data_IF_800169150390
#
_entry.id   IF_800169150390
#
_cell.length_a   1.000
_cell.length_b   1.000
_cell.length_c   1.000
_cell.angle_alpha   90.00
_cell.angle_beta   90.00
_cell.angle_gamma   90.00
#
_symmetry.space_group_name_H-M   'P 1'
#
loop_
_entity.id
_entity.type
_entity.pdbx_description
1 polymer ?
#
# COMPACT_ATOMS: atom_id res chain seq x y z
N UNK A 1 26.18 9.70 -13.87
CA UNK A 1 26.22 9.06 -12.32
C UNK A 1 25.11 8.59 -11.50
N UNK A 2 24.30 9.39 -11.87
CA UNK A 2 23.12 8.94 -11.10
C UNK A 2 22.42 8.23 -12.06
N UNK A 3 22.13 8.30 -12.85
CA UNK A 3 21.43 7.96 -13.84
C UNK A 3 22.28 6.08 -14.52
N UNK A 4 23.02 5.99 -13.82
CA UNK A 4 23.59 4.67 -14.47
C UNK A 4 23.54 3.68 -12.90
N UNK A 5 23.23 4.31 -11.63
CA UNK A 5 22.91 3.76 -10.45
C UNK A 5 21.44 3.35 -10.70
N UNK A 6 20.77 4.57 -11.24
CA UNK A 6 19.11 4.48 -11.04
C UNK A 6 18.84 3.27 -12.04
N UNK A 7 19.91 3.29 -13.66
CA UNK A 7 19.26 1.62 -14.51
C UNK A 7 19.97 0.16 -13.70
N UNK A 8 20.81 0.57 -12.70
CA UNK A 8 21.26 -1.28 -12.51
C UNK A 8 20.25 -1.09 -11.10
N UNK A 9 19.90 -0.05 -10.43
CA UNK A 9 19.11 -0.25 -9.61
C UNK A 9 17.05 -0.77 -10.02
N UNK A 10 17.28 -0.79 -11.25
CA UNK A 10 16.23 -0.96 -12.21
C UNK A 10 16.12 -2.22 -12.25
N UNK A 11 17.28 -2.91 -12.91
CA UNK A 11 17.52 -4.68 -13.19
C UNK A 11 17.27 -5.67 -11.94
N UNK A 12 17.69 -5.16 -10.78
CA UNK A 12 16.78 -6.10 -9.64
C UNK A 12 15.48 -5.81 -9.00
N UNK A 13 15.11 -5.03 -9.43
CA UNK A 13 13.90 -4.78 -9.31
C UNK A 13 12.49 -4.95 -10.33
N UNK A 14 13.01 -5.31 -11.30
CA UNK A 14 12.31 -5.73 -12.72
C UNK A 14 11.62 -7.48 -12.34
N UNK A 15 12.33 -8.17 -11.36
CA UNK A 15 11.64 -9.43 -11.18
C UNK A 15 10.21 -8.82 -10.30
N UNK A 16 10.40 -8.07 -9.25
CA UNK A 16 8.85 -7.67 -8.75
C UNK A 16 8.44 -6.99 -9.47
N UNK A 17 8.70 -5.92 -10.28
CA UNK A 17 8.18 -5.25 -11.30
C UNK A 17 7.54 -5.99 -12.22
N UNK A 18 7.63 -6.73 -12.92
CA UNK A 18 7.22 -7.81 -14.07
C UNK A 18 6.56 -8.88 -12.86
N UNK A 19 6.75 -9.32 -12.31
CA UNK A 19 5.70 -9.90 -11.22
C UNK A 19 4.17 -9.26 -11.11
N UNK A 20 4.56 -7.67 -10.86
CA UNK A 20 3.42 -7.03 -10.65
C UNK A 20 2.24 -6.41 -11.81
N UNK A 21 3.72 -6.36 -13.16
CA UNK A 21 2.80 -6.40 -14.35
C UNK A 21 1.67 -7.85 -14.47
N UNK A 22 2.58 -8.86 -15.04
CA UNK A 22 1.88 -10.02 -14.88
C UNK A 22 1.03 -10.34 -13.75
N UNK A 23 0.82 -9.54 -12.60
CA UNK A 23 -0.60 -10.07 -12.12
C UNK A 23 -1.62 -9.14 -11.71
N UNK A 24 -1.29 -7.70 -12.73
CA UNK A 24 -2.32 -6.66 -12.97
C UNK A 24 -2.83 -7.31 -14.59
N UNK A 25 -2.19 -8.21 -15.59
CA UNK A 25 -2.65 -9.05 -16.56
C UNK A 25 -3.58 -9.67 -16.40
N UNK A 26 -3.33 -10.73 -15.35
CA UNK A 26 -3.79 -11.83 -15.08
C UNK A 26 -5.57 -11.37 -14.53
N UNK A 27 -5.53 -9.87 -13.70
CA UNK A 27 -6.56 -9.72 -13.32
C UNK A 27 -7.22 -8.78 -14.64
N UNK A 28 -6.99 -8.49 -15.35
CA UNK A 28 -7.75 -8.06 -16.52
C UNK A 28 -8.20 -9.20 -17.17
N UNK A 29 -7.49 -10.08 -17.58
CA UNK A 29 -7.65 -11.46 -18.54
C UNK A 29 -8.93 -12.09 -17.27
N UNK A 30 -8.41 -12.52 -16.54
CA UNK A 30 -9.42 -12.81 -15.26
C UNK A 30 -10.96 -12.34 -15.18
N UNK A 31 -11.49 -11.09 -15.56
CA UNK A 31 -12.29 -10.59 -15.50
C UNK A 31 -13.08 -10.84 -16.69
N UNK A 32 -12.51 -10.76 -18.16
CA UNK A 32 -13.22 -10.51 -18.88
C UNK A 32 -13.48 -11.81 -19.43
N UNK A 33 -12.27 -12.63 -19.13
CA UNK A 33 -12.78 -14.42 -19.33
C UNK A 33 -13.71 -15.15 -18.14
N UNK A 34 -14.24 -14.51 -17.04
CA UNK A 34 -15.32 -14.53 -16.26
C UNK A 34 -16.64 -14.38 -16.74
N UNK A 35 -16.99 -13.60 -17.23
CA UNK A 35 -17.99 -13.33 -18.20
C UNK A 35 -18.55 -14.58 -19.13
N UNK A 36 -17.14 -14.81 -19.83
CA UNK A 36 -17.73 -15.55 -21.21
C UNK A 36 -17.26 -16.96 -20.83
N UNK A 37 -17.24 -17.46 -19.62
CA UNK A 37 -16.20 -19.01 -18.91
C UNK A 37 -17.85 -19.73 -18.60
N UNK A 38 -18.27 -20.99 -19.18
CA UNK A 38 -18.81 -21.95 -18.63
C UNK A 38 -18.61 -22.04 -16.90
N UNK A 39 -19.83 -22.59 -16.19
CA UNK A 39 -19.73 -22.61 -15.08
C UNK A 39 -18.39 -23.58 -14.37
N UNK A 40 -18.15 -24.56 -14.73
CA UNK A 40 -16.51 -25.36 -14.51
C UNK A 40 -15.27 -24.55 -14.80
N UNK A 41 -15.29 -23.62 -15.98
CA UNK A 41 -13.54 -22.74 -15.26
C UNK A 41 -14.15 -21.35 -14.41
N UNK A 42 -15.54 -21.19 -14.42
CA UNK A 42 -15.37 -19.92 -13.53
C UNK A 42 -14.83 -20.35 -12.67
N UNK A 43 -14.60 -21.20 -11.28
CA UNK A 43 -13.62 -21.36 -10.40
C UNK A 43 -11.89 -21.08 -10.21
N UNK A 44 -11.94 -21.29 -11.94
CA UNK A 44 -10.33 -21.20 -12.36
C UNK A 44 -9.99 -19.97 -12.58
N UNK A 45 -10.41 -19.30 -13.03
CA UNK A 45 -10.66 -17.93 -12.94
C UNK A 45 -10.43 -16.32 -12.32
N UNK A 46 -11.34 -17.47 -11.00
CA UNK A 46 -11.56 -16.59 -9.92
C UNK A 46 -10.43 -16.82 -8.80
N UNK A 47 -10.10 -17.66 -9.25
CA UNK A 47 -8.28 -18.15 -8.38
C UNK A 47 -7.48 -17.26 -8.97
N UNK A 48 -7.22 -16.98 -10.58
CA UNK A 48 -6.37 -16.50 -11.26
C UNK A 48 -6.73 -14.92 -10.57
N UNK A 49 -7.66 -14.84 -10.82
CA UNK A 49 -7.84 -13.11 -10.34
C UNK A 49 -7.40 -12.34 -8.64
N UNK A 50 -7.42 -13.66 -7.89
CA UNK A 50 -7.23 -13.82 -6.37
C UNK A 50 -5.27 -13.96 -6.18
N UNK A 51 -4.39 -14.38 -7.25
CA UNK A 51 -3.15 -14.92 -7.30
C UNK A 51 -2.86 -13.76 -7.75
N UNK A 52 -3.49 -13.29 -9.17
CA UNK A 52 -2.68 -12.03 -9.87
C UNK A 52 -3.16 -10.61 -8.60
N UNK A 53 -4.07 -10.19 -8.20
CA UNK A 53 -4.20 -9.60 -7.05
C UNK A 53 -3.31 -9.76 -5.98
N UNK A 54 -2.93 -10.78 -5.71
CA UNK A 54 -2.38 -10.72 -4.03
C UNK A 54 -0.93 -10.65 -4.83
N UNK A 55 -0.45 -11.23 -6.10
CA UNK A 55 0.96 -11.18 -6.39
C UNK A 55 1.44 -9.36 -6.70
N UNK A 56 0.12 -8.63 -7.45
CA UNK A 56 0.73 -7.71 -7.29
C UNK A 56 0.89 -6.53 -6.24
N UNK A 57 -0.01 -6.85 -5.40
CA UNK A 57 -0.19 -6.21 -4.02
C UNK A 57 1.10 -6.18 -3.08
N UNK A 58 1.38 -7.41 -3.39
CA UNK A 58 2.87 -8.47 -2.66
C UNK A 58 4.20 -7.73 -3.34
N UNK A 59 4.27 -7.67 -4.84
CA UNK A 59 5.10 -7.32 -5.55
C UNK A 59 5.06 -5.47 -4.59
N UNK A 60 4.41 -4.98 -4.76
CA UNK A 60 4.32 -3.58 -4.33
C UNK A 60 4.66 -2.96 -2.93
N UNK A 61 4.86 -4.28 -2.07
CA UNK A 61 4.83 -4.02 -0.63
C UNK A 61 5.77 -4.31 -0.57
N UNK A 62 7.26 -5.55 -1.22
CA UNK A 62 8.42 -5.44 -1.33
C UNK A 62 9.04 -4.46 -2.04
N UNK A 63 8.47 -3.79 -2.65
CA UNK A 63 9.26 -2.75 -3.75
C UNK A 63 9.77 -1.85 -2.33
N UNK A 64 8.52 -1.23 -2.23
CA UNK A 64 8.61 -0.52 -0.64
C UNK A 64 9.48 -0.76 0.58
N UNK A 65 9.07 -1.88 0.74
CA UNK A 65 10.37 -2.67 1.78
C UNK A 65 11.54 -2.08 1.50
N UNK A 66 11.75 -2.42 0.21
CA UNK A 66 13.48 -2.13 -0.37
C UNK A 66 14.02 -1.05 -0.54
N UNK A 67 12.65 -0.03 -0.92
CA UNK A 67 13.15 1.48 -0.53
C UNK A 67 13.47 1.54 0.43
N UNK A 68 12.64 1.21 1.64
CA UNK A 68 13.09 1.48 3.31
C UNK A 68 14.37 1.21 3.81
N UNK A 69 14.69 -0.59 3.09
CA UNK A 69 16.06 -0.57 4.05
C UNK A 69 17.57 -0.29 3.59
N UNK A 70 16.81 0.52 2.04
CA UNK A 70 18.17 1.20 1.53
C UNK A 70 18.92 0.67 0.76
N UNK A 71 20.10 0.63 0.31
CA UNK A 71 20.94 -0.85 -0.62
C UNK A 71 22.78 -0.21 0.12
N UNK A 72 23.37 -2.05 0.63
CA UNK A 72 24.50 -1.54 0.75
C UNK A 72 25.32 -1.58 -0.38
N UNK A 73 25.67 -0.61 -0.93
CA UNK A 73 27.16 -0.17 -1.88
C UNK A 73 28.35 -0.40 -1.33
N UNK A 74 28.79 -1.42 -1.75
CA UNK A 74 30.30 -1.78 -1.77
C UNK A 74 30.76 -1.36 -2.81
N UNK A 75 31.42 0.43 -2.63
CA UNK A 75 32.27 1.02 -3.57
C UNK A 75 31.54 1.06 -5.07
N UNK A 76 32.23 0.75 -5.91
CA UNK A 76 32.53 1.10 -7.55
C UNK A 76 31.43 0.00 -8.26
N UNK A 77 31.62 -0.83 -7.66
CA UNK A 77 30.60 -2.65 -8.19
C UNK A 77 29.73 -2.82 -6.95
N UNK A 78 28.32 -3.01 -7.32
CA UNK A 78 27.84 -3.67 -7.04
C UNK A 78 27.91 -5.13 -6.58
N UNK A 79 28.17 -5.68 -5.78
CA UNK A 79 28.44 -7.19 -5.55
C UNK A 79 26.98 -8.38 -4.91
N UNK A 80 25.76 -6.93 -5.80
CA UNK A 80 24.66 -8.25 -4.77
C UNK A 80 23.99 -9.39 -5.86
N UNK A 81 23.53 -10.31 -5.25
CA UNK A 81 23.12 -11.56 -5.44
C UNK A 81 21.40 -10.95 -6.36
N UNK A 82 21.31 -11.72 -7.88
CA UNK A 82 19.96 -11.10 -8.30
C UNK A 82 18.81 -11.47 -7.27
N UNK A 83 19.11 -12.25 -6.38
CA UNK A 83 18.10 -12.36 -5.05
C UNK A 83 18.00 -11.22 -3.65
N UNK A 84 18.96 -9.95 -3.74
CA UNK A 84 19.20 -9.50 -2.73
C UNK A 84 17.77 -8.47 -2.09
N UNK A 85 16.94 -8.41 -3.28
CA UNK A 85 15.66 -7.85 -2.99
C UNK A 85 15.14 -8.78 -2.52
N UNK A 86 15.23 -10.39 -1.93
CA UNK A 86 14.60 -11.44 -0.80
C UNK A 86 14.67 -11.37 0.54
N UNK A 87 15.46 -9.65 0.52
CA UNK A 87 15.14 -9.80 1.97
C UNK A 87 13.96 -9.98 3.10
N UNK A 88 14.18 -10.62 4.16
CA UNK A 88 13.18 -10.72 5.38
C UNK A 88 12.37 -9.60 5.84
N UNK A 89 12.97 -9.07 5.55
CA UNK A 89 12.18 -7.49 5.82
C UNK A 89 11.04 -6.89 4.34
N UNK A 90 11.53 -7.20 3.31
CA UNK A 90 10.85 -6.64 2.00
C UNK A 90 10.17 -7.85 2.01
N UNK A 91 10.26 -8.85 2.07
CA UNK A 91 8.84 -10.27 2.28
C UNK A 91 8.05 -9.48 3.44
N UNK A 92 8.36 -9.18 4.62
CA UNK A 92 7.72 -8.91 5.66
C UNK A 92 6.68 -7.82 5.18
N UNK A 93 7.46 -6.65 4.43
CA UNK A 93 6.78 -5.63 3.62
C UNK A 93 5.36 -5.41 2.92
N UNK A 94 5.83 -6.90 2.11
CA UNK A 94 4.71 -7.30 0.80
C UNK A 94 3.87 -7.91 1.56
N UNK A 95 3.70 -8.84 2.47
CA UNK A 95 2.68 -9.43 3.21
C UNK A 95 1.75 -8.41 4.04
N UNK A 96 2.85 -7.65 4.57
CA UNK A 96 1.95 -6.25 5.18
C UNK A 96 1.24 -5.70 4.41
N UNK A 97 1.48 -5.18 3.41
CA UNK A 97 0.27 -4.34 1.95
C UNK A 97 -0.75 -5.43 1.53
N UNK A 98 -0.72 -6.80 1.57
CA UNK A 98 -1.59 -7.64 1.18
C UNK A 98 -2.60 -7.66 2.61
N UNK A 99 -1.98 -7.62 3.62
CA UNK A 99 -2.99 -7.14 4.64
C UNK A 99 -4.02 -6.20 4.74
N UNK A 100 -2.96 -4.97 4.55
CA UNK A 100 -3.43 -3.26 4.49
C UNK A 100 -4.85 -3.30 3.45
N UNK A 101 -4.38 -4.28 2.12
CA UNK A 101 -5.44 -4.09 0.98
C UNK A 101 -6.85 -4.79 1.13
N UNK A 102 -6.71 -5.93 2.01
CA UNK A 102 -7.26 -6.90 2.57
C UNK A 102 -8.80 -6.46 3.22
N UNK A 103 -7.62 -5.11 4.60
CA UNK A 103 -8.64 -4.80 5.62
C UNK A 103 -9.39 -3.59 4.86
N UNK A 104 -8.47 -2.60 3.58
CA UNK A 104 -8.89 -1.96 3.00
C UNK A 104 -10.73 -2.60 2.18
N UNK A 105 -10.20 -3.53 1.43
CA UNK A 105 -11.27 -3.84 0.85
C UNK A 105 -12.38 -4.60 1.48
N UNK A 106 -11.87 -5.28 2.59
CA UNK A 106 -13.40 -5.79 3.47
C UNK A 106 -14.26 -4.81 4.36
N UNK A 107 -12.92 -3.48 4.51
CA UNK A 107 -13.87 -2.10 5.14
C UNK A 107 -14.96 -1.87 3.55
N UNK A 108 -14.51 -1.65 2.65
CA UNK A 108 -15.09 -1.08 1.52
C UNK A 108 -16.51 -1.86 1.79
N UNK A 109 -16.04 -3.23 1.66
CA UNK A 109 -17.60 -3.90 1.39
C UNK A 109 -18.42 -3.86 2.54
N UNK A 110 -18.25 -3.58 3.52
CA UNK A 110 -19.12 -3.17 4.99
C UNK A 110 -19.58 -2.09 3.94
N UNK A 111 -19.13 -0.94 3.66
CA UNK A 111 -19.85 0.39 3.29
C UNK A 111 -21.04 -0.08 2.64
N UNK A 112 -20.78 -1.24 1.29
CA UNK A 112 -21.59 -1.49 -0.02
C UNK A 112 -22.35 -2.38 -0.09
N UNK A 113 -22.56 -3.29 1.18
CA UNK A 113 -22.81 -5.08 1.52
C UNK A 113 -24.24 -4.35 2.52
N UNK A 114 -25.50 -5.79 2.22
CA UNK A 114 -26.54 -5.50 2.70
C UNK A 114 -26.83 -7.15 3.20
N UNK A 115 -27.06 -7.29 4.31
CA UNK A 115 -26.76 -8.78 5.34
C UNK A 115 -26.01 -9.65 4.74
N UNK A 116 -26.34 -11.16 4.83
CA UNK A 116 -25.01 -11.97 5.36
C UNK A 116 -23.31 -11.26 5.27
N UNK A 117 -23.10 -11.30 4.19
CA UNK A 117 -21.83 -10.48 3.97
C UNK A 117 -21.30 -9.46 4.31
N UNK A 118 -22.39 -8.36 5.00
CA UNK A 118 -22.02 -7.64 5.71
C UNK A 118 -21.60 -8.17 6.98
N UNK A 119 -21.85 -8.99 7.61
CA UNK A 119 -21.59 -9.72 9.27
C UNK A 119 -20.28 -10.54 9.01
N UNK A 120 -20.01 -11.46 7.60
CA UNK A 120 -18.56 -12.21 7.62
C UNK A 120 -17.88 -11.00 7.41
N UNK A 121 -17.71 -9.81 6.95
CA UNK A 121 -16.77 -8.77 6.54
C UNK A 121 -16.63 -8.40 7.76
N UNK A 122 -17.59 -7.53 8.64
CA UNK A 122 -17.10 -7.47 10.16
C UNK A 122 -16.30 -8.24 10.43
N UNK A 123 -16.61 -9.38 10.65
CA UNK A 123 -16.15 -10.60 11.26
C UNK A 123 -14.95 -10.39 11.07
N UNK A 124 -14.25 -10.78 9.56
CA UNK A 124 -12.76 -10.71 8.86
C UNK A 124 -11.94 -9.10 9.00
N UNK A 125 -12.58 -7.95 9.10
CA UNK A 125 -11.87 -7.14 9.10
C UNK A 125 -11.06 -6.88 10.59
N UNK A 126 -11.80 -7.98 11.67
CA UNK A 126 -11.02 -7.46 13.38
C UNK A 126 -9.76 -8.33 13.22
N UNK A 127 -9.45 -9.85 12.59
CA UNK A 127 -8.09 -10.12 12.88
C UNK A 127 -7.42 -9.74 11.90
N UNK A 128 -8.05 -9.04 10.31
CA UNK A 128 -7.15 -8.50 9.86
C UNK A 128 -6.12 -6.81 10.36
N UNK A 129 -7.66 -6.41 11.11
CA UNK A 129 -6.79 -5.23 11.57
C UNK A 129 -5.74 -5.61 12.79
N UNK A 130 -6.04 -6.92 13.62
CA UNK A 130 -5.11 -7.03 14.56
C UNK A 130 -3.60 -7.52 13.93
N UNK A 131 -3.76 -8.22 12.74
CA UNK A 131 -2.68 -8.65 12.07
C UNK A 131 -2.07 -7.53 11.31
N UNK A 132 -2.07 -5.97 11.19
CA UNK A 132 -2.14 -4.81 9.76
C UNK A 132 -1.60 -4.58 11.13
N UNK A 133 -1.85 -4.27 13.02
CA UNK A 133 -1.26 -3.54 13.97
C UNK A 133 0.00 -4.54 14.20
N UNK A 134 0.04 -5.65 14.15
CA UNK A 134 0.85 -6.44 14.36
C UNK A 134 2.31 -6.34 13.17
N UNK A 135 1.75 -5.97 11.87
CA UNK A 135 3.24 -5.83 10.95
C UNK A 135 2.93 -4.25 11.06
N UNK A 136 2.19 -3.46 11.85
CA UNK A 136 3.23 -1.64 11.55
C UNK A 136 3.55 -1.84 12.82
N UNK A 137 3.41 -2.64 13.85
CA UNK A 137 4.76 -2.52 15.24
C UNK A 137 5.72 -3.42 14.78
N UNK A 138 5.39 -4.05 13.93
CA UNK A 138 7.02 -5.35 13.56
C UNK A 138 7.67 -4.38 12.45
N UNK A 139 7.19 -3.67 11.87
CA UNK A 139 8.10 -2.28 10.85
C UNK A 139 8.63 -1.40 11.50
N UNK A 140 7.76 -0.78 12.55
CA UNK A 140 8.17 0.20 13.40
C UNK A 140 9.30 -0.10 14.31
N UNK A 141 9.32 -1.39 14.84
CA UNK A 141 10.54 -2.05 15.91
C UNK A 141 11.89 -2.36 14.84
N UNK A 142 11.44 -3.09 13.58
CA UNK A 142 12.51 -3.79 13.18
C UNK A 142 13.30 -2.76 12.17
N UNK A 143 12.20 -1.41 11.67
CA UNK A 143 13.20 -0.18 10.99
C UNK A 143 14.30 0.24 11.88
N UNK A 144 14.05 0.45 13.54
CA UNK A 144 15.31 1.43 14.70
C UNK A 144 16.24 0.20 14.90
N UNK A 145 15.89 -0.91 14.65
CA UNK A 145 16.91 -2.28 15.00
C UNK A 145 18.08 -2.40 13.66
N UNK A 146 17.46 -2.10 12.41
CA UNK A 146 18.84 -2.02 11.73
C UNK A 146 19.14 -0.77 11.00
N UNK A 147 18.94 0.32 11.27
CA UNK A 147 19.32 1.55 10.68
C UNK A 147 19.22 2.38 12.73
N UNK A 148 20.55 2.36 12.69
CA UNK A 148 20.91 3.22 13.96
C UNK A 148 20.37 5.12 14.02
N UNK A 149 20.63 5.53 12.50
CA UNK A 149 20.32 6.57 12.41
C UNK A 149 19.36 7.00 12.16
N UNK A 150 17.74 6.27 11.88
CA UNK A 150 16.68 5.87 12.35
C UNK A 150 16.39 6.04 13.80
N UNK A 151 17.41 5.22 14.54
CA UNK A 151 16.90 4.80 15.98
C UNK A 151 17.19 6.29 16.80
N UNK A 152 18.32 6.45 16.26
CA UNK A 152 18.78 8.31 16.91
C UNK A 152 17.71 9.12 16.63
N UNK A 153 17.51 9.16 15.07
CA UNK A 153 16.25 10.25 15.00
C UNK A 153 14.79 10.32 15.69
N UNK A 154 14.55 9.06 15.87
CA UNK A 154 13.40 8.45 16.53
C UNK A 154 12.81 8.87 18.01
N UNK A 155 14.18 8.36 18.52
CA UNK A 155 14.61 8.46 20.21
C UNK A 155 15.10 9.88 20.72
N UNK A 156 15.96 10.34 19.87
CA UNK A 156 16.79 11.74 20.41
C UNK A 156 15.92 12.93 20.37
N UNK A 157 15.66 13.47 21.54
CA UNK A 157 15.08 15.05 21.80
C UNK A 157 15.61 15.99 21.12
N UNK A 158 14.40 17.09 20.21
CA UNK A 158 13.11 16.90 20.47
C UNK A 158 12.25 16.15 19.44
N UNK A 159 13.18 15.44 18.52
CA UNK A 159 12.02 14.29 17.76
C UNK A 159 11.34 13.65 18.22
N UNK A 160 11.28 13.13 18.87
CA UNK A 160 10.40 12.14 20.01
C UNK A 160 8.91 12.40 20.33
N UNK A 161 8.69 13.91 20.60
CA UNK A 161 7.54 14.47 20.56
C UNK A 161 6.67 14.74 19.50
N UNK A 162 7.72 15.07 18.54
CA UNK A 162 7.03 14.89 16.41
C UNK A 162 6.40 13.88 16.20
N UNK A 163 7.57 12.87 16.69
CA UNK A 163 6.86 11.30 16.49
C UNK A 163 6.02 10.33 17.21
N UNK A 164 5.66 10.98 18.54
CA UNK A 164 4.63 10.22 19.34
C UNK A 164 3.13 10.36 18.91
N UNK A 165 2.79 11.84 18.24
CA UNK A 165 1.27 11.48 17.73
C UNK A 165 1.17 10.30 17.40
N UNK A 166 2.06 10.14 16.21
CA UNK A 166 2.04 8.98 15.34
C UNK A 166 1.47 7.61 15.46
N UNK A 167 1.94 7.25 16.49
CA UNK A 167 1.42 5.51 17.07
C UNK A 167 0.49 5.56 17.99
N UNK A 168 0.19 7.03 18.85
CA UNK A 168 -1.08 7.58 19.58
C UNK A 168 -2.26 7.18 18.77
N UNK A 169 -2.08 8.27 17.59
CA UNK A 169 -3.01 8.35 15.86
C UNK A 169 -3.36 7.18 15.73
N UNK A 170 -2.63 5.93 15.84
CA UNK A 170 -2.74 4.60 14.97
C UNK A 170 -3.41 3.85 15.98
N UNK A 171 -3.51 3.91 17.17
CA UNK A 171 -3.74 3.22 17.99
C UNK A 171 -5.09 3.89 18.35
N UNK A 172 -5.32 5.17 18.36
CA UNK A 172 -6.81 5.62 18.70
C UNK A 172 -7.56 5.49 17.59
N UNK A 173 -7.09 5.24 16.13
CA UNK A 173 -7.76 5.25 14.71
C UNK A 173 -8.46 3.68 15.10
N UNK A 174 -7.47 2.81 15.57
CA UNK A 174 -8.08 1.09 15.41
C UNK A 174 -8.78 0.65 16.54
N UNK A 175 -8.60 1.77 17.64
CA UNK A 175 -9.72 1.45 18.57
C UNK A 175 -11.01 1.89 17.93
N UNK A 176 -10.68 2.90 17.56
CA UNK A 176 -12.31 3.27 17.09
C UNK A 176 -12.55 2.34 15.61
N UNK A 177 -11.64 2.00 14.64
CA UNK A 177 -12.47 0.76 13.89
C UNK A 177 -12.91 -0.19 14.03
N UNK A 178 -12.23 -0.91 15.38
CA UNK A 178 -12.86 -2.08 16.30
C UNK A 178 -13.98 -1.74 16.97
N UNK A 179 -14.17 -0.82 17.49
CA UNK A 179 -16.05 -0.70 18.11
C UNK A 179 -17.05 -0.44 17.08
N UNK A 180 -16.20 0.61 15.66
CA UNK A 180 -16.87 0.62 14.54
C UNK A 180 -17.76 -0.86 14.00
N UNK A 181 -16.88 -0.91 13.52
CA UNK A 181 -17.54 -2.75 13.11
C UNK A 181 -18.25 -3.08 13.77
N UNK A 182 -18.22 -3.12 15.32
CA UNK A 182 -19.56 -3.76 16.45
C UNK A 182 -20.93 -2.69 16.26
N UNK A 183 -20.85 -1.54 15.36
CA UNK A 183 -22.39 -1.06 15.49
C UNK A 183 -22.69 -1.23 14.07
N UNK A 184 -23.72 -1.79 13.58
CA UNK A 184 -24.48 -2.50 12.53
C UNK A 184 -25.19 -0.97 11.40
N UNK A 185 -24.86 0.43 12.52
CA UNK A 185 -25.56 1.34 11.55
C UNK A 185 -24.23 2.35 10.61
N UNK A 186 -23.04 1.67 11.25
CA UNK A 186 -22.20 2.44 10.84
C UNK A 186 -21.40 2.35 9.62
N UNK A 187 -21.85 2.38 8.50
CA UNK A 187 -21.08 1.75 7.02
C UNK A 187 -20.29 2.41 6.36
N UNK A 188 -20.08 3.70 6.83
CA UNK A 188 -19.11 4.23 6.00
C UNK A 188 -18.05 4.64 6.67
N UNK A 189 -18.06 4.56 8.45
CA UNK A 189 -16.90 4.83 9.46
C UNK A 189 -16.04 3.88 9.01
N UNK A 190 -15.79 3.18 9.25
CA UNK A 190 -14.98 2.13 8.72
C UNK A 190 -13.81 1.78 7.63
N UNK A 191 -14.54 2.32 6.93
CA UNK A 191 -13.52 2.92 5.62
C UNK A 191 -12.72 3.85 5.33
N UNK A 192 -13.50 5.27 6.25
CA UNK A 192 -12.78 6.62 6.26
C UNK A 192 -11.70 5.87 7.57
N UNK A 193 -12.04 5.07 8.76
CA UNK A 193 -10.91 4.76 9.69
C UNK A 193 -10.25 4.30 9.24
N UNK A 194 -10.21 3.35 8.40
CA UNK A 194 -8.91 2.23 7.56
C UNK A 194 -8.20 3.17 6.35
N UNK A 195 -8.92 3.69 5.85
CA UNK A 195 -7.87 5.10 5.13
C UNK A 195 -7.26 5.61 5.91
N UNK A 196 -7.40 6.37 6.70
CA UNK A 196 -6.74 7.15 8.28
C UNK A 196 -5.85 6.55 8.56
N UNK A 197 -5.64 5.24 8.84
CA UNK A 197 -4.19 4.23 9.53
C UNK A 197 -3.64 3.55 8.16
N UNK A 198 -4.03 3.61 6.63
CA UNK A 198 -3.15 3.62 6.34
C UNK A 198 -2.50 4.57 5.99
N UNK A 199 -3.04 6.05 5.75
CA UNK A 199 -2.47 7.20 5.38
C UNK A 199 -1.18 7.20 6.85
N UNK A 200 -1.54 7.40 8.06
CA UNK A 200 -1.10 7.23 8.88
C UNK A 200 0.44 6.50 8.65
N UNK A 201 0.36 5.04 8.55
CA UNK A 201 1.36 4.20 8.11
C UNK A 201 2.39 4.55 7.19
N UNK A 202 1.59 5.28 5.69
CA UNK A 202 2.37 5.73 4.68
C UNK A 202 3.16 6.86 5.07
N UNK A 203 2.55 7.91 5.93
CA UNK A 203 3.68 8.99 6.51
C UNK A 203 4.46 8.61 7.23
N UNK A 204 4.25 7.87 8.26
CA UNK A 204 4.88 7.22 9.39
C UNK A 204 6.60 6.37 8.56
N UNK A 205 6.56 5.93 7.20
CA UNK A 205 7.28 5.57 6.87
C UNK A 205 7.88 6.36 6.05
N UNK A 206 7.28 7.73 5.64
CA UNK A 206 7.86 8.73 4.47
C UNK A 206 8.90 9.23 5.42
N UNK A 207 7.99 9.80 6.69
CA UNK A 207 8.97 11.01 7.14
C UNK A 207 10.30 10.12 7.91
N UNK A 208 10.71 8.81 7.92
CA UNK A 208 11.22 7.79 8.39
C UNK A 208 12.50 8.36 7.57
N UNK A 209 12.44 8.12 5.99
CA UNK A 209 13.01 8.26 4.94
C UNK A 209 14.13 9.05 4.70
N UNK A 210 12.77 10.60 5.10
CA UNK A 210 13.26 11.58 4.84
C UNK A 210 14.54 11.88 5.73
N UNK A 211 15.66 13.37 5.21
CA UNK A 211 15.61 13.90 3.95
C UNK A 211 15.64 12.93 2.49
N UNK A 212 16.86 11.76 2.67
CA UNK A 212 16.80 11.17 1.69
C UNK A 212 15.54 10.36 1.00
N UNK A 213 15.66 9.70 -0.40
CA UNK A 213 14.74 9.11 -1.28
C UNK A 213 15.47 7.52 -1.04
N UNK A 214 16.65 7.52 -1.10
CA UNK A 214 17.04 5.88 -0.80
C UNK A 214 18.38 6.33 0.14
N UNK A 215 18.67 5.75 1.43
CA UNK A 215 19.19 5.92 2.43
C UNK A 215 20.69 5.51 2.17
N UNK A 216 22.11 5.57 2.05
CA UNK A 216 22.37 7.26 2.60
C UNK A 216 22.74 8.08 1.70
N UNK A 217 22.94 7.35 0.21
CA UNK A 217 23.78 8.24 -0.99
C UNK A 217 23.05 9.55 -1.38
N UNK A 218 21.23 9.05 -1.87
CA UNK A 218 20.58 10.15 -2.46
C UNK A 218 19.55 10.87 -1.95
N UNK A 219 19.85 12.05 -1.23
CA UNK A 219 18.99 13.32 -1.02
C UNK A 219 18.02 13.57 -2.23
N UNK A 220 16.95 13.93 -1.50
CA UNK A 220 15.61 14.46 -2.36
C UNK A 220 15.62 15.47 -3.20
N UNK A 221 17.12 16.48 -2.69
CA UNK A 221 17.36 17.41 -3.26
C UNK A 221 18.23 16.56 -5.01
N UNK A 222 19.16 15.76 -4.47
CA UNK A 222 20.34 15.57 -5.49
C UNK A 222 19.57 14.53 -6.43
N UNK A 223 18.35 14.11 -6.18
CA UNK A 223 18.04 13.39 -7.21
C UNK A 223 16.29 14.10 -7.84
N UNK A 224 16.83 15.52 -7.31
CA UNK A 224 15.77 16.25 -8.20
C UNK A 224 16.07 16.62 -9.52
N UNK A 225 14.69 16.42 -10.30
CA UNK A 225 14.75 17.10 -11.88
C UNK A 225 14.81 18.34 -12.12
N UNK A 226 15.29 18.94 -13.13
CA UNK A 226 15.76 20.34 -13.54
C UNK A 226 15.03 21.35 -13.17
N UNK A 227 14.76 22.27 -12.23
CA UNK A 227 13.66 23.46 -12.28
C UNK A 227 12.58 23.78 -13.23
N UNK A 228 13.18 23.46 -14.04
CA UNK A 228 12.03 23.62 -15.67
C UNK A 228 11.00 22.88 -15.86
N UNK A 229 11.71 21.48 -16.09
CA UNK A 229 10.86 20.40 -16.07
C UNK A 229 10.26 19.82 -14.98
N UNK A 230 10.63 20.45 -13.73
CA UNK A 230 9.42 20.14 -12.45
C UNK A 230 8.89 21.23 -12.39
N UNK A 231 8.56 22.64 -12.79
CA UNK A 231 7.83 23.41 -13.14
C UNK A 231 6.62 23.18 -14.23
N UNK A 232 6.85 22.73 -15.17
CA UNK A 232 6.12 22.41 -16.24
C UNK A 232 4.94 21.03 -16.01
N UNK A 233 5.80 19.92 -15.36
CA UNK A 233 4.99 18.98 -14.55
C UNK A 233 4.28 19.29 -13.36
N UNK A 234 4.90 20.35 -12.39
CA UNK A 234 3.98 20.82 -12.11
C UNK A 234 2.56 21.73 -12.42
N UNK A 235 2.59 22.49 -13.18
CA UNK A 235 1.39 23.00 -13.68
C UNK A 235 0.68 21.86 -14.31
N UNK A 236 0.94 20.76 -15.43
CA UNK A 236 0.20 19.58 -15.99
C UNK A 236 -0.50 19.18 -14.44
N UNK A 237 0.42 18.61 -13.52
CA UNK A 237 -0.43 17.95 -12.45
C UNK A 237 -1.58 18.93 -11.33
N UNK A 238 -1.18 20.30 -11.70
CA UNK A 238 -2.30 21.41 -11.15
C UNK A 238 -3.51 21.16 -11.75
N UNK A 239 -3.61 20.88 -13.33
CA UNK A 239 -4.91 20.88 -13.59
C UNK A 239 -5.44 19.39 -13.74
N UNK A 240 -4.77 18.60 -14.09
CA UNK A 240 -4.90 16.74 -13.63
C UNK A 240 -5.40 16.19 -13.09
N UNK A 241 -4.97 16.50 -11.80
CA UNK A 241 -5.15 16.56 -10.28
C UNK A 241 -6.51 16.92 -9.88
N UNK A 242 -7.07 17.80 -9.98
CA UNK A 242 -8.41 18.31 -9.99
C UNK A 242 -9.68 17.51 -10.98
N UNK A 243 -9.30 17.48 -12.29
CA UNK A 243 -9.98 16.66 -13.19
C UNK A 243 -10.59 15.35 -12.55
N UNK A 244 -8.94 14.55 -12.54
CA UNK A 244 -9.43 13.54 -12.13
C UNK A 244 -10.10 13.23 -10.50
N UNK A 245 -9.87 13.80 -9.99
CA UNK A 245 -10.41 14.17 -8.28
C UNK A 245 -12.44 14.21 -8.58
N UNK A 246 -12.35 14.96 -9.33
CA UNK A 246 -13.44 15.56 -9.70
C UNK A 246 -14.33 14.40 -10.27
N UNK A 247 -13.97 13.82 -11.59
CA UNK A 247 -14.78 12.94 -12.08
C UNK A 247 -15.02 11.61 -11.42
N UNK A 248 -13.72 11.36 -10.29
CA UNK A 248 -13.35 10.55 -9.23
C UNK A 248 -14.91 10.29 -8.23
N UNK A 249 -15.37 11.74 -8.01
CA UNK A 249 -15.71 12.24 -6.82
C UNK A 249 -17.00 12.29 -7.52
N UNK A 250 -17.92 12.55 -8.92
CA UNK A 250 -18.30 12.22 -9.42
C UNK A 250 -18.77 10.67 -10.04
N UNK A 251 -18.52 9.85 -10.30
CA UNK A 251 -18.73 8.50 -10.31
C UNK A 251 -18.71 8.03 -8.35
N UNK A 252 -18.31 8.10 -7.90
CA UNK A 252 -18.66 7.82 -6.61
C UNK A 252 -20.13 8.40 -6.00
N UNK A 253 -20.26 9.65 -6.38
CA UNK A 253 -21.62 10.12 -6.42
C UNK A 253 -22.82 9.63 -7.58
N UNK A 254 -22.40 9.06 -7.75
CA UNK A 254 -23.50 8.94 -9.05
C UNK A 254 -23.64 7.21 -9.02
N UNK A 255 -22.99 6.62 -8.61
CA UNK A 255 -23.11 4.74 -8.01
C UNK A 255 -23.20 4.68 -6.54
N UNK A 256 -23.72 5.56 -5.97
CA UNK A 256 -23.91 6.01 -4.07
C UNK A 256 -24.52 4.67 -3.73
N UNK A 257 -25.63 3.98 -4.60
CA UNK A 257 -26.44 3.05 -4.26
C UNK A 257 -25.53 1.91 -3.66
N UNK A 258 -26.58 0.99 -3.10
CA UNK A 258 -26.22 -0.26 -2.36
C UNK A 258 -25.94 -1.64 -3.51
N UNK A 259 -25.08 -2.54 -3.08
CA UNK A 259 -25.43 -3.51 -4.32
C UNK A 259 -26.34 -4.64 -3.98
N UNK A 260 -27.60 -4.39 -4.19
CA UNK A 260 -29.00 -5.23 -3.91
C UNK A 260 -28.74 -6.91 -5.15
N UNK A 261 -29.28 -7.82 -4.07
CA UNK A 261 -29.18 -8.90 -4.94
C UNK A 261 -30.40 -8.89 -5.99
N UNK A 262 -30.53 -9.20 -6.94
CA UNK A 262 -31.74 -8.75 -8.10
C UNK A 262 -31.72 -7.92 -9.02
N UNK A 263 -31.01 -6.71 -9.08
CA UNK A 263 -30.89 -5.76 -9.98
C UNK A 263 -29.54 -6.16 -11.12
N UNK A 264 -29.90 -6.62 -11.81
CA UNK A 264 -29.27 -7.22 -13.11
C UNK A 264 -29.60 -5.88 -13.62
N UNK A 265 -28.20 -5.47 -14.39
CA UNK A 265 -28.14 -4.19 -15.39
C UNK A 265 -28.71 -4.55 -16.46
N UNK A 266 -30.21 -4.01 -16.80
CA UNK A 266 -30.70 -3.83 -17.28
C UNK A 266 -31.55 -2.26 -18.21
#
# INVERSE_FOLDING_TARGET
RSVSLARRCGSERAIALVGMLLGLIFRGVAFEFRFKATESHRAFWDKSFIVGSILATFAQGVVVGAVVSGFQVEGRTFSGSQLDWLTPFNLFCGVGLVVTYALLGATWLIMKSEDPLHSRMCALSRPLLIVLLLVMGGVSVWTPLTHDDIAERWFTLPNLYYFLPVPVLVLAFSVWLWRSVKKPESHARPFILTLGLIFLGFSGLGISIWPNIIPPDISLYAAAAPPQSQSFMLVGALIIIPIILAYTFWSYYVFRGKVRHGEGYH
#
